data_IF_106599864202
#
_entry.id   IF_106599864202
#
_cell.length_a   1.000
_cell.length_b   1.000
_cell.length_c   1.000
_cell.angle_alpha   90.00
_cell.angle_beta   90.00
_cell.angle_gamma   90.00
#
_symmetry.space_group_name_H-M   'P 1'
#
loop_
_entity.id
_entity.type
_entity.pdbx_description
1 polymer ?
#
# COMPACT_ATOMS: atom_id res chain seq x y z
N UNK A 1 -19.21 -12.17 12.73
CA UNK A 1 -17.36 -12.07 12.17
C UNK A 1 -17.79 -11.36 10.81
N UNK A 2 -18.63 -10.80 10.10
CA UNK A 2 -18.75 -9.77 9.35
C UNK A 2 -18.91 -8.48 9.70
N UNK A 3 -19.05 -8.09 11.12
CA UNK A 3 -18.64 -6.79 12.39
C UNK A 3 -17.47 -6.81 11.90
N UNK A 4 -16.44 -7.88 11.77
CA UNK A 4 -14.93 -7.80 12.46
C UNK A 4 -14.47 -6.96 10.98
N UNK A 5 -14.57 -7.81 9.44
CA UNK A 5 -14.94 -6.94 8.75
C UNK A 5 -14.94 -5.64 8.25
N UNK A 6 -16.21 -5.33 8.84
CA UNK A 6 -16.89 -3.82 9.07
C UNK A 6 -15.97 -3.15 9.74
N UNK A 7 -15.65 -3.53 10.83
CA UNK A 7 -14.72 -2.38 12.24
C UNK A 7 -13.21 -2.37 11.21
N UNK A 8 -13.03 -3.24 10.47
CA UNK A 8 -11.65 -3.16 9.77
C UNK A 8 -11.85 -2.09 8.68
N UNK A 9 -12.57 -2.18 8.32
CA UNK A 9 -13.06 -1.09 7.04
C UNK A 9 -12.65 0.35 7.62
N UNK A 10 -13.71 0.05 8.55
CA UNK A 10 -13.70 1.78 9.17
C UNK A 10 -12.32 2.25 10.03
N UNK A 11 -11.42 1.10 10.15
CA UNK A 11 -10.15 1.84 10.52
C UNK A 11 -8.99 1.83 9.59
N UNK A 12 -9.63 1.24 8.08
CA UNK A 12 -8.91 1.47 7.17
C UNK A 12 -9.09 3.02 6.44
N UNK A 13 -10.37 3.38 7.12
CA UNK A 13 -10.76 4.84 6.44
C UNK A 13 -10.02 5.58 7.18
N UNK A 14 -10.60 5.44 8.62
CA UNK A 14 -9.95 6.61 9.50
C UNK A 14 -8.58 6.74 9.60
N UNK A 15 -7.44 5.45 9.21
CA UNK A 15 -6.01 5.32 9.12
C UNK A 15 -5.94 6.18 7.85
N UNK A 16 -6.22 6.17 6.79
CA UNK A 16 -6.32 6.74 5.66
C UNK A 16 -6.86 8.29 5.70
N UNK A 17 -7.66 8.92 6.41
CA UNK A 17 -8.36 10.00 6.85
C UNK A 17 -7.49 11.01 7.26
N UNK A 18 -6.77 10.53 8.53
CA UNK A 18 -5.37 10.62 9.23
C UNK A 18 -4.12 10.64 8.55
N UNK A 19 -3.85 10.11 7.46
CA UNK A 19 -2.70 10.29 6.59
C UNK A 19 -2.92 11.09 5.42
N UNK A 20 -4.38 11.96 5.03
CA UNK A 20 -4.84 12.53 3.94
C UNK A 20 -4.03 13.80 3.71
N UNK A 21 -3.43 14.41 4.84
CA UNK A 21 -2.87 15.97 4.59
C UNK A 21 -1.40 15.62 4.32
N UNK A 22 -0.64 14.06 4.46
CA UNK A 22 0.54 14.38 4.36
C UNK A 22 1.21 13.06 2.97
N UNK A 23 -0.28 12.57 2.72
CA UNK A 23 0.34 11.52 1.35
C UNK A 23 -0.47 12.81 0.45
N UNK A 24 -0.31 11.66 -0.74
CA UNK A 24 -1.48 12.58 -1.91
C UNK A 24 -1.96 11.77 -2.05
N UNK A 25 -3.35 12.71 -2.63
CA UNK A 25 -4.33 11.40 -2.78
C UNK A 25 -4.87 10.82 -3.34
N UNK A 26 -3.74 10.66 -4.68
CA UNK A 26 -3.61 9.49 -5.75
C UNK A 26 -3.24 8.52 -5.41
N UNK A 27 -2.26 8.39 -4.07
CA UNK A 27 -1.39 6.63 -3.34
C UNK A 27 -2.34 6.82 -2.33
N UNK A 28 -3.43 7.22 -2.01
CA UNK A 28 -4.58 6.46 -0.89
C UNK A 28 -5.42 5.92 -1.94
N UNK A 29 -6.12 6.49 -2.73
CA UNK A 29 -7.30 5.87 -4.08
C UNK A 29 -6.39 4.59 -4.60
N UNK A 30 -4.73 4.67 -4.66
CA UNK A 30 -4.48 3.56 -5.18
C UNK A 30 -4.23 2.25 -4.28
N UNK A 31 -3.94 2.66 -3.16
CA UNK A 31 -4.08 1.64 -2.19
C UNK A 31 -5.28 0.86 -1.87
N UNK A 32 -6.50 1.99 -1.85
CA UNK A 32 -7.90 1.40 -1.57
C UNK A 32 -8.51 0.58 -2.63
N UNK A 33 -8.27 0.79 -4.22
CA UNK A 33 -8.29 0.27 -5.38
C UNK A 33 -7.84 -0.88 -4.91
N UNK A 34 -6.17 -1.06 -4.94
CA UNK A 34 -5.74 -2.39 -4.56
C UNK A 34 -6.30 -3.30 -3.89
N UNK A 35 -6.74 -2.97 -2.75
CA UNK A 35 -7.50 -3.72 -1.42
C UNK A 35 -8.55 -4.01 -1.57
N UNK A 36 -9.67 -3.43 -2.79
CA UNK A 36 -10.89 -3.69 -3.33
C UNK A 36 -10.69 -5.28 -4.06
N UNK A 37 -9.25 -4.63 -5.13
CA UNK A 37 -9.28 -5.54 -6.23
C UNK A 37 -8.48 -6.96 -5.59
N UNK A 38 -7.54 -6.83 -4.46
CA UNK A 38 -7.38 -8.18 -4.18
C UNK A 38 -8.47 -9.12 -3.08
N UNK A 39 -9.15 -8.00 -2.55
CA UNK A 39 -10.40 -8.56 -1.80
C UNK A 39 -11.66 -9.41 -2.86
N UNK A 40 -11.69 -8.69 -3.64
CA UNK A 40 -13.06 -9.24 -4.79
C UNK A 40 -12.34 -10.79 -5.21
N UNK A 41 -10.78 -10.54 -5.68
CA UNK A 41 -9.67 -11.48 -6.20
C UNK A 41 -10.33 -13.00 -5.01
N UNK A 42 -9.78 -12.28 -3.67
CA UNK A 42 -10.08 -13.91 -2.71
C UNK A 42 -11.64 -14.38 -3.06
N UNK A 43 -12.65 -13.43 -3.29
CA UNK A 43 -13.98 -13.68 -3.05
C UNK A 43 -14.28 -14.45 -4.01
N UNK A 44 -13.70 -14.45 -5.55
CA UNK A 44 -14.24 -15.31 -6.63
C UNK A 44 -13.25 -16.13 -6.73
N UNK A 45 -11.63 -16.65 -5.91
CA UNK A 45 -11.24 -18.02 -5.71
C UNK A 45 -12.19 -19.02 -4.49
N UNK A 46 -12.71 -18.28 -3.84
CA UNK A 46 -13.48 -18.66 -2.97
C UNK A 46 -14.88 -19.22 -3.63
N UNK A 47 -15.97 -18.77 -4.72
CA UNK A 47 -16.88 -18.95 -5.04
C UNK A 47 -16.71 -20.19 -6.61
N UNK A 48 -15.06 -20.36 -7.29
CA UNK A 48 -14.73 -21.08 -7.78
C UNK A 48 -14.48 -22.26 -6.78
N UNK A 49 -14.78 -22.59 -5.79
CA UNK A 49 -14.21 -23.58 -5.19
C UNK A 49 -12.61 -24.10 -4.99
N UNK A 50 -11.93 -23.05 -4.99
CA UNK A 50 -10.78 -23.09 -5.39
C UNK A 50 -9.98 -23.35 -3.81
N UNK A 51 -10.66 -22.65 -2.95
CA UNK A 51 -10.29 -22.46 -1.42
C UNK A 51 -11.37 -22.78 -0.57
N UNK A 52 -10.69 -24.13 0.22
CA UNK A 52 -11.13 -24.75 1.07
C UNK A 52 -10.93 -24.05 2.59
N UNK A 53 -12.26 -24.04 3.13
CA UNK A 53 -12.13 -23.74 4.81
C UNK A 53 -12.73 -22.74 4.93
N UNK A 54 -13.87 -22.67 5.83
CA UNK A 54 -14.66 -21.16 6.67
C UNK A 54 -13.95 -19.89 6.64
N UNK A 55 -12.87 -20.46 7.37
CA UNK A 55 -12.12 -19.06 7.70
C UNK A 55 -10.81 -18.84 7.07
N UNK A 56 -10.40 -19.51 6.25
CA UNK A 56 -9.06 -18.85 5.11
C UNK A 56 -9.36 -17.58 4.53
N UNK A 57 -10.21 -17.65 3.86
CA UNK A 57 -10.83 -16.33 3.07
C UNK A 57 -10.58 -15.01 3.92
N UNK A 58 -11.13 -14.99 4.93
CA UNK A 58 -11.51 -14.10 5.65
C UNK A 58 -9.91 -13.57 6.20
N UNK A 59 -9.28 -14.98 7.03
CA UNK A 59 -7.70 -14.57 7.32
C UNK A 59 -6.64 -13.79 6.23
N UNK A 60 -6.68 -14.58 5.04
CA UNK A 60 -6.04 -13.38 3.80
C UNK A 60 -6.51 -11.69 3.28
N UNK A 61 -7.74 -11.59 3.84
CA UNK A 61 -8.23 -10.35 3.60
C UNK A 61 -7.70 -9.55 4.99
N UNK A 62 -7.66 -10.11 5.60
CA UNK A 62 -6.52 -9.24 6.93
C UNK A 62 -5.76 -9.15 6.57
N UNK A 63 -4.53 -10.22 6.33
CA UNK A 63 -3.40 -10.23 5.94
C UNK A 63 -3.06 -8.97 4.56
N UNK A 64 -3.89 -9.26 3.88
CA UNK A 64 -3.66 -7.94 2.52
C UNK A 64 -4.03 -6.52 3.21
N UNK A 65 -5.30 -6.46 4.07
CA UNK A 65 -5.31 -5.34 4.92
C UNK A 65 -4.21 -4.89 5.35
N UNK A 66 -3.22 -5.65 6.26
CA UNK A 66 -1.87 -5.13 7.47
C UNK A 66 -1.01 -4.58 6.54
N UNK A 67 -0.93 -5.71 5.30
CA UNK A 67 0.12 -5.05 4.38
C UNK A 67 0.38 -3.97 3.45
N UNK A 68 -1.12 -3.42 3.58
CA UNK A 68 -1.28 -2.23 2.37
C UNK A 68 -1.31 -1.20 3.46
N UNK A 69 -1.46 -1.25 5.00
CA UNK A 69 -1.58 -0.08 5.96
C UNK A 69 0.15 -0.15 5.80
N UNK A 70 0.51 -1.11 6.13
CA UNK A 70 2.35 -1.06 6.04
C UNK A 70 3.21 -0.20 5.11
N UNK A 71 2.23 -0.11 3.61
CA UNK A 71 2.99 0.39 2.56
C UNK A 71 2.65 1.42 2.67
N UNK A 72 1.32 1.96 2.83
CA UNK A 72 0.84 3.19 3.02
C UNK A 72 1.95 4.42 4.14
N UNK A 73 2.03 3.31 5.39
CA UNK A 73 3.35 4.07 6.33
C UNK A 73 4.43 4.28 5.62
N UNK A 74 4.89 3.37 4.98
CA UNK A 74 6.30 3.48 4.28
C UNK A 74 6.62 4.22 3.53
N UNK A 75 5.43 4.36 2.26
CA UNK A 75 4.99 5.70 1.57
C UNK A 75 5.15 6.85 2.38
N UNK A 76 4.94 6.86 3.36
CA UNK A 76 4.83 8.59 4.17
C UNK A 76 5.75 8.70 4.66
N UNK A 77 6.72 8.06 5.43
CA UNK A 77 8.16 7.72 5.87
C UNK A 77 9.14 7.80 4.98
N UNK A 78 8.78 7.31 3.33
CA UNK A 78 9.81 7.59 2.76
C UNK A 78 9.50 9.52 1.93
N UNK A 79 8.10 9.46 2.05
CA UNK A 79 7.86 10.99 1.52
C UNK A 79 8.61 12.04 2.68
N UNK A 80 8.46 12.04 3.79
CA UNK A 80 9.26 12.76 5.00
C UNK A 80 10.58 12.99 5.07
N UNK A 81 10.93 11.55 4.27
CA UNK A 81 12.76 11.74 4.16
C UNK A 81 13.14 12.52 3.53
N UNK A 82 12.20 12.16 1.96
CA UNK A 82 12.27 13.25 0.39
C UNK A 82 12.03 14.52 1.13
N UNK A 83 11.27 15.26 1.63
CA UNK A 83 11.30 16.45 2.00
C UNK A 83 12.15 17.09 2.74
N UNK A 84 12.56 15.97 4.12
CA UNK A 84 13.59 16.67 4.78
C UNK A 84 15.54 16.52 3.86
N UNK A 85 15.62 15.38 2.90
CA UNK A 85 16.72 16.09 1.91
C UNK A 85 16.60 17.00 0.79
N UNK A 86 15.30 17.28 0.23
CA UNK A 86 14.87 18.60 -0.23
C UNK A 86 15.27 19.53 0.19
N UNK A 87 14.72 19.66 1.68
CA UNK A 87 14.96 21.11 2.25
C UNK A 87 16.63 21.21 3.07
N UNK A 88 17.05 19.40 2.98
CA UNK A 88 18.41 20.18 3.31
C UNK A 88 19.33 20.30 2.22
N UNK A 89 19.26 20.19 0.58
CA UNK A 89 19.53 20.47 -0.20
C UNK A 89 19.72 22.04 -0.71
N UNK A 90 18.35 22.49 -0.22
CA UNK A 90 18.04 24.02 -0.47
C UNK A 90 19.00 24.77 0.17
N UNK A 91 18.90 24.23 1.74
CA UNK A 91 20.21 24.91 2.96
C UNK A 91 21.25 25.19 2.45
N UNK A 92 22.05 23.98 1.52
CA UNK A 92 23.25 24.03 0.88
C UNK A 92 23.19 24.83 -0.06
N UNK A 93 22.30 25.77 -0.92
CA UNK A 93 22.24 26.13 -1.99
C UNK A 93 22.74 24.81 -3.40
N UNK A 94 22.40 23.68 -3.23
CA UNK A 94 22.75 22.35 -3.84
C UNK A 94 21.62 22.03 -4.77
N UNK A 95 20.89 22.88 -5.13
CA UNK A 95 19.20 22.67 -5.48
C UNK A 95 19.57 22.33 -7.29
N UNK A 96 20.94 22.40 -7.70
CA UNK A 96 20.79 22.15 -9.36
C UNK A 96 21.50 20.59 -9.38
N UNK A 97 21.87 20.34 -8.23
CA UNK A 97 22.89 18.30 -8.27
C UNK A 97 21.74 17.71 -8.97
N UNK A 98 22.45 17.80 -10.03
CA UNK A 98 22.16 16.29 -11.24
C UNK A 98 21.03 15.17 -10.72
N UNK A 99 21.24 14.50 -9.78
CA UNK A 99 20.84 13.66 -9.39
C UNK A 99 19.59 14.14 -8.42
N UNK A 100 19.86 14.93 -7.57
CA UNK A 100 18.12 15.47 -6.89
C UNK A 100 17.37 15.48 -7.90
N UNK A 101 17.42 16.52 -8.69
CA UNK A 101 16.86 17.29 -10.30
C UNK A 101 15.97 15.63 -10.66
N UNK A 102 17.22 14.80 -11.38
CA UNK A 102 16.66 13.06 -11.58
C UNK A 102 15.70 12.55 -10.79
N UNK A 103 15.98 12.48 -9.39
CA UNK A 103 14.88 12.04 -8.38
C UNK A 103 14.13 12.32 -8.22
N UNK A 104 13.82 13.75 -8.54
CA UNK A 104 12.17 14.47 -8.41
C UNK A 104 11.45 14.05 -9.65
N UNK A 105 12.02 14.57 -11.00
CA UNK A 105 11.45 14.43 -12.09
C UNK A 105 10.96 12.59 -12.26
N UNK A 106 11.63 11.37 -11.63
CA UNK A 106 11.48 10.62 -11.60
C UNK A 106 10.87 9.67 -10.64
N UNK A 107 10.19 10.61 -9.27
CA UNK A 107 9.94 10.52 -7.96
C UNK A 107 8.19 9.20 -8.74
N UNK A 108 7.39 10.06 -9.53
CA UNK A 108 5.72 9.63 -9.81
C UNK A 108 6.49 8.12 -10.24
N UNK A 109 7.11 7.49 -11.26
CA UNK A 109 8.06 6.26 -11.17
C UNK A 109 8.21 5.19 -10.77
N UNK A 110 8.84 5.76 -10.11
CA UNK A 110 9.28 5.02 -8.85
C UNK A 110 8.44 4.50 -7.77
N UNK A 111 7.37 5.56 -7.65
CA UNK A 111 6.62 4.82 -6.40
C UNK A 111 5.65 4.53 -7.06
N UNK A 112 5.28 4.23 -8.21
CA UNK A 112 5.08 3.34 -8.92
C UNK A 112 5.58 1.90 -9.33
N UNK A 113 6.98 1.66 -9.95
CA UNK A 113 7.52 0.81 -9.22
C UNK A 113 7.21 0.15 -8.61
N UNK A 114 7.87 0.97 -7.41
CA UNK A 114 7.99 0.25 -5.65
C UNK A 114 6.07 -0.09 -5.13
N UNK A 115 5.18 0.07 -5.80
CA UNK A 115 3.52 -0.31 -5.90
C UNK A 115 3.67 -1.91 -6.65
N UNK A 116 4.25 -1.74 -8.01
CA UNK A 116 4.05 -3.15 -8.42
C UNK A 116 4.79 -3.78 -7.73
N UNK A 117 5.90 -3.74 -7.88
CA UNK A 117 7.19 -4.98 -6.80
C UNK A 117 6.13 -5.51 -5.27
N UNK A 118 5.40 -4.62 -4.77
CA UNK A 118 4.97 -4.12 -3.29
C UNK A 118 3.31 -5.94 -3.60
N UNK A 119 3.02 -5.41 -4.26
CA UNK A 119 1.57 -6.23 -4.60
C UNK A 119 2.30 -7.49 -5.52
N UNK A 120 2.61 -7.52 -5.66
CA UNK A 120 3.41 -8.76 -6.61
C UNK A 120 3.61 -9.38 -5.29
N UNK A 121 4.64 -8.67 -4.30
CA UNK A 121 5.15 -9.40 -3.46
C UNK A 121 3.98 -10.05 -1.96
N UNK A 122 3.10 -8.80 -1.98
CA UNK A 122 1.87 -9.55 -1.34
C UNK A 122 1.39 -10.73 -1.54
N UNK A 123 0.95 -10.73 -3.17
CA UNK A 123 0.10 -11.71 -3.46
C UNK A 123 1.00 -13.08 -3.46
N UNK A 124 1.91 -13.30 -3.63
CA UNK A 124 2.76 -14.36 -3.87
C UNK A 124 2.97 -14.61 -2.23
N UNK A 125 2.98 -14.07 -1.24
CA UNK A 125 3.00 -13.93 -0.06
C UNK A 125 1.97 -14.53 0.93
N UNK A 126 0.67 -14.23 0.36
CA UNK A 126 -0.55 -14.65 0.49
C UNK A 126 -0.72 -15.83 0.17
N UNK A 127 -0.39 -15.95 -0.99
CA UNK A 127 -0.06 -17.15 -1.78
C UNK A 127 0.40 -18.51 -1.04
N UNK A 128 1.70 -17.93 -0.72
CA UNK A 128 2.24 -18.68 0.10
C UNK A 128 1.98 -19.36 1.56
N UNK A 129 1.08 -18.72 2.40
CA UNK A 129 0.67 -18.40 2.97
C UNK A 129 -0.80 -19.56 3.04
N UNK A 130 -1.06 -19.91 1.79
CA UNK A 130 -2.60 -20.05 1.40
C UNK A 130 -2.38 -21.93 1.21
N UNK A 131 -1.17 -22.28 0.95
CA UNK A 131 -0.18 -23.58 0.37
C UNK A 131 0.01 -24.28 1.39
N UNK A 132 0.39 -23.57 2.77
CA UNK A 132 0.62 -24.11 4.23
C UNK A 132 -0.28 -24.39 5.22
#
# INVERSE_FOLDING_TARGET
MEQIGFIISILIIIGILFLKDKISKKTIIFSIIGYFILTLLFFILKKTGNIQGENHPLILIYASFLCYLLYTIALYVVSLIWSKILGFQKKINNENNSFINTLIVNKSKIVWAFYVIFTIGVVLGLYGLWLN
#
